data_IF_296103196304
#
_entry.id   IF_296103196304
#
_cell.length_a   1.000
_cell.length_b   1.000
_cell.length_c   1.000
_cell.angle_alpha   90.00
_cell.angle_beta   90.00
_cell.angle_gamma   90.00
#
_symmetry.space_group_name_H-M   'P 1'
#
loop_
_entity.id
_entity.type
_entity.pdbx_description
1 polymer ?
#
# COMPACT_ATOMS: atom_id res chain seq x y z
N UNK A 1 23.74 -1.16 4.30
CA UNK A 1 22.22 -1.51 4.31
C UNK A 1 22.01 -2.33 3.59
N UNK A 2 21.24 -3.70 3.84
CA UNK A 2 20.84 -4.42 3.52
C UNK A 2 19.41 -4.33 2.82
N UNK A 3 19.21 -5.05 1.71
CA UNK A 3 17.56 -5.01 1.13
C UNK A 3 16.55 -4.96 2.02
N UNK A 4 16.27 -6.15 2.74
CA UNK A 4 15.63 -6.29 3.71
C UNK A 4 15.92 -5.40 4.88
N UNK A 5 16.87 -4.53 5.44
CA UNK A 5 16.57 -3.29 6.41
C UNK A 5 16.23 -1.92 5.49
N UNK A 6 16.45 -2.04 4.26
CA UNK A 6 15.44 -0.98 3.77
C UNK A 6 14.21 -1.03 3.51
N UNK A 7 13.75 -2.39 3.01
CA UNK A 7 12.26 -2.83 3.11
C UNK A 7 11.64 -2.26 4.53
N UNK A 8 12.47 -3.16 5.75
CA UNK A 8 12.03 -2.78 7.09
C UNK A 8 11.63 -1.38 7.19
N UNK A 9 12.20 -0.61 6.91
CA UNK A 9 12.60 0.81 7.05
C UNK A 9 11.44 1.76 6.07
N UNK A 10 11.08 1.40 5.03
CA UNK A 10 10.15 1.74 4.34
C UNK A 10 8.43 1.46 4.50
N UNK A 11 8.71 -0.04 5.86
CA UNK A 11 7.09 -0.20 5.73
C UNK A 11 6.07 0.71 6.36
N UNK A 12 6.48 1.99 7.28
CA UNK A 12 5.68 2.82 7.56
C UNK A 12 5.27 3.70 6.28
N UNK A 13 5.71 3.99 5.28
CA UNK A 13 5.74 4.39 3.66
C UNK A 13 4.40 3.62 2.74
N UNK A 14 5.20 1.86 2.59
CA UNK A 14 4.01 0.98 2.37
C UNK A 14 2.62 1.02 2.98
N UNK A 15 2.80 1.04 4.45
CA UNK A 15 1.27 1.46 4.60
C UNK A 15 0.73 2.68 4.20
N UNK A 16 0.93 3.54 4.28
CA UNK A 16 0.90 4.82 3.52
C UNK A 16 0.38 4.68 2.38
N UNK A 17 1.12 4.38 1.67
CA UNK A 17 0.85 3.90 -0.12
C UNK A 17 -0.38 2.81 -0.06
N UNK A 18 -0.57 1.68 0.65
CA UNK A 18 -1.66 0.78 0.64
C UNK A 18 -2.99 1.72 0.90
N UNK A 19 -3.28 3.07 2.23
CA UNK A 19 -3.88 3.52 2.36
C UNK A 19 -4.51 4.82 0.63
N UNK A 20 -3.57 4.96 0.72
CA UNK A 20 -3.73 5.91 0.04
C UNK A 20 -4.26 5.22 -2.05
N UNK A 21 -3.88 4.10 -2.21
CA UNK A 21 -3.90 3.00 -3.18
C UNK A 21 -5.61 2.98 -3.71
N UNK A 22 -5.80 2.37 -1.86
CA UNK A 22 -7.25 2.33 -1.85
C UNK A 22 -8.11 3.01 -1.61
N UNK A 23 -8.05 4.55 -1.55
CA UNK A 23 -8.36 5.61 -1.51
C UNK A 23 -8.74 5.84 -3.03
N UNK A 24 -7.56 5.59 -3.92
CA UNK A 24 -7.82 6.20 -5.61
C UNK A 24 -8.59 5.11 -6.32
N UNK A 25 -8.26 3.73 -5.40
CA UNK A 25 -9.58 2.75 -6.00
C UNK A 25 -11.10 3.13 -6.01
N UNK A 26 -11.32 3.08 -4.62
CA UNK A 26 -12.74 3.96 -4.35
C UNK A 26 -13.00 5.52 -5.21
N UNK A 27 -12.29 6.37 -5.31
CA UNK A 27 -12.82 7.39 -6.14
C UNK A 27 -13.09 6.92 -7.80
N UNK A 28 -11.92 6.14 -8.37
CA UNK A 28 -12.01 5.91 -9.57
C UNK A 28 -13.70 4.95 -10.26
N UNK A 29 -13.72 4.09 -8.75
CA UNK A 29 -15.11 3.60 -8.55
C UNK A 29 -16.42 4.51 -8.79
N UNK A 30 -16.17 5.37 -7.86
CA UNK A 30 -16.77 6.34 -7.63
C UNK A 30 -17.35 7.11 -9.00
N UNK A 31 -16.53 7.51 -9.54
CA UNK A 31 -16.48 8.55 -10.90
C UNK A 31 -16.79 7.89 -12.20
N UNK A 32 -16.57 6.42 -12.23
CA UNK A 32 -17.07 5.52 -13.00
C UNK A 32 -18.88 5.48 -13.01
N UNK A 33 -18.95 4.65 -11.83
CA UNK A 33 -20.64 5.08 -11.22
C UNK A 33 -21.54 6.62 -11.80
N UNK A 34 -20.24 7.54 -11.26
CA UNK A 34 -21.12 8.99 -11.20
C UNK A 34 -21.16 9.06 -13.01
N UNK A 35 -20.25 9.06 -14.09
CA UNK A 35 -20.57 8.58 -15.35
C UNK A 35 -21.70 7.73 -15.80
N UNK A 36 -21.72 6.79 -15.60
CA UNK A 36 -22.95 5.74 -15.54
C UNK A 36 -24.29 6.65 -15.37
N UNK A 37 -24.39 6.84 -13.88
CA UNK A 37 -25.54 7.87 -13.88
C UNK A 37 -25.92 8.81 -14.57
N UNK A 38 -25.11 9.57 -15.12
CA UNK A 38 -24.82 10.90 -15.83
C UNK A 38 -25.55 10.34 -17.42
N UNK A 39 -25.56 9.04 -17.47
CA UNK A 39 -25.11 8.27 -19.21
C UNK A 39 -26.72 7.71 -19.16
N UNK A 40 -27.01 7.67 -17.81
CA UNK A 40 -28.46 7.20 -18.37
C UNK A 40 -29.47 8.46 -18.76
N UNK A 41 -30.01 7.51 -19.85
CA UNK A 41 -31.17 8.24 -20.85
C UNK A 41 -32.25 8.38 -20.01
N UNK A 42 -32.66 9.72 -19.40
CA UNK A 42 -34.00 10.33 -18.69
C UNK A 42 -34.95 10.50 -20.58
N UNK A 43 -35.96 9.66 -20.53
CA UNK A 43 -36.90 9.71 -21.85
C UNK A 43 -37.88 10.52 -21.02
N UNK A 44 -37.66 12.11 -21.29
CA UNK A 44 -38.10 13.09 -21.11
C UNK A 44 -38.19 13.57 -22.97
N UNK A 45 -39.71 13.11 -23.39
CA UNK A 45 -40.38 13.30 -24.71
C UNK A 45 -39.39 14.69 -25.53
N UNK A 46 -38.93 13.63 -26.36
CA UNK A 46 -38.47 13.84 -28.20
C UNK A 46 -37.35 13.88 -28.80
N UNK A 47 -37.45 13.24 -29.52
CA UNK A 47 -36.29 12.57 -30.36
C UNK A 47 -35.12 13.49 -31.18
N UNK A 48 -33.92 13.48 -30.33
CA UNK A 48 -32.46 14.08 -31.18
C UNK A 48 -31.55 12.50 -31.38
N UNK A 49 -31.97 12.00 -32.22
CA UNK A 49 -31.07 10.78 -32.42
C UNK A 49 -29.58 10.80 -32.58
N UNK A 50 -29.16 12.28 -32.84
CA UNK A 50 -27.46 12.43 -33.21
C UNK A 50 -27.01 13.07 -32.35
N UNK A 51 -27.11 13.41 -31.42
CA UNK A 51 -26.66 14.10 -29.70
C UNK A 51 -26.48 13.19 -29.59
N UNK A 52 -27.30 12.16 -28.44
CA UNK A 52 -27.21 11.12 -27.53
C UNK A 52 -26.11 10.19 -28.39
N UNK A 53 -26.06 9.73 -29.25
CA UNK A 53 -25.08 8.82 -29.44
C UNK A 53 -23.59 9.60 -29.26
N UNK A 54 -23.26 10.54 -29.60
CA UNK A 54 -21.62 11.32 -29.03
C UNK A 54 -21.75 11.40 -27.96
N UNK A 55 -22.45 11.48 -26.56
CA UNK A 55 -22.62 12.00 -25.43
C UNK A 55 -22.69 10.39 -24.66
N UNK A 56 -22.83 9.54 -25.25
CA UNK A 56 -23.24 8.06 -24.99
C UNK A 56 -21.33 7.32 -25.06
N UNK A 57 -20.62 7.50 -26.45
CA UNK A 57 -19.69 7.67 -26.97
C UNK A 57 -18.54 7.87 -25.99
N UNK A 58 -18.74 9.09 -25.74
CA UNK A 58 -17.77 9.73 -25.10
C UNK A 58 -17.40 9.27 -23.99
N UNK A 59 -18.99 9.00 -22.92
CA UNK A 59 -18.81 8.41 -21.63
C UNK A 59 -18.24 7.14 -21.74
N UNK A 60 -18.16 6.17 -22.66
CA UNK A 60 -17.84 4.80 -22.88
C UNK A 60 -16.12 4.76 -23.13
N UNK A 61 -16.00 6.36 -23.47
CA UNK A 61 -14.54 6.05 -23.77
C UNK A 61 -13.49 6.40 -22.12
N UNK A 62 -14.18 7.50 -21.14
CA UNK A 62 -14.13 7.76 -20.37
C UNK A 62 -14.25 6.73 -19.61
N UNK A 63 -15.00 5.96 -19.29
CA UNK A 63 -15.39 4.49 -18.43
C UNK A 63 -14.17 3.86 -18.49
N UNK A 64 -13.64 3.76 -20.12
CA UNK A 64 -12.84 2.54 -20.45
C UNK A 64 -11.15 3.17 -20.06
N UNK A 65 -11.15 4.36 -20.00
CA UNK A 65 -9.98 4.74 -19.62
C UNK A 65 -9.78 4.57 -18.24
N UNK A 66 -11.24 5.09 -17.53
CA UNK A 66 -10.84 5.06 -16.21
C UNK A 66 -10.85 3.38 -15.56
N UNK A 67 -11.35 2.04 -16.37
CA UNK A 67 -11.09 0.78 -16.16
C UNK A 67 -9.43 0.41 -16.29
N UNK A 68 -8.87 1.37 -17.22
CA UNK A 68 -7.11 1.22 -17.20
C UNK A 68 -6.46 1.59 -15.88
N UNK A 69 -7.03 3.18 -15.36
CA UNK A 69 -6.63 3.68 -14.20
C UNK A 69 -6.64 2.60 -13.05
N UNK A 70 -8.06 2.11 -12.74
CA UNK A 70 -8.39 1.33 -11.69
C UNK A 70 -7.45 -0.18 -11.46
N UNK A 71 -7.21 -1.21 -13.23
CA UNK A 71 -6.13 -2.04 -13.27
C UNK A 71 -4.89 -1.38 -12.44
N UNK A 72 -4.46 -0.59 -12.98
CA UNK A 72 -2.99 0.19 -12.56
C UNK A 72 -2.75 0.32 -10.88
N UNK A 73 -3.92 1.39 -10.65
CA UNK A 73 -3.45 1.21 -9.17
C UNK A 73 -3.77 -0.05 -8.37
N UNK A 74 -4.57 -0.95 -9.10
CA UNK A 74 -5.31 -2.35 -8.08
C UNK A 74 -3.69 -3.12 -8.31
N UNK A 75 -3.00 -2.90 -9.38
CA UNK A 75 -1.73 -4.11 -9.72
C UNK A 75 -0.36 -3.19 -8.39
N UNK A 76 -0.70 -1.77 -8.60
CA UNK A 76 0.27 -1.07 -7.62
C UNK A 76 0.07 -1.46 -5.85
N UNK A 77 -1.50 -1.69 -5.94
CA UNK A 77 -2.25 -1.73 -4.28
C UNK A 77 -1.45 -3.54 -3.96
N UNK A 78 -1.48 -4.23 -4.77
CA UNK A 78 -1.05 -5.56 -4.37
C UNK A 78 0.10 -5.59 -4.26
N UNK A 79 1.05 -5.03 -5.42
CA UNK A 79 2.45 -5.21 -5.01
C UNK A 79 2.90 -4.60 -3.46
N UNK A 80 1.89 -3.44 -3.05
CA UNK A 80 2.58 -3.41 -1.87
C UNK A 80 2.06 -3.57 -1.04
N UNK A 81 0.53 -4.54 -1.03
CA UNK A 81 0.69 -5.50 -0.33
C UNK A 81 1.27 -6.81 -0.07
N UNK A 82 1.92 -7.28 -1.28
CA UNK A 82 2.31 -8.41 -0.93
C UNK A 82 3.98 -7.68 -0.31
N UNK A 83 4.14 -6.89 -0.36
CA UNK A 83 5.81 -6.56 0.35
C UNK A 83 5.48 -6.06 1.71
N UNK A 84 3.91 -5.66 2.36
CA UNK A 84 3.74 -5.37 3.34
C UNK A 84 3.58 -7.25 4.07
N UNK A 85 3.08 -8.37 3.47
CA UNK A 85 2.77 -9.51 3.84
C UNK A 85 4.20 -10.37 3.99
N UNK A 86 5.04 -10.05 3.30
CA UNK A 86 6.69 -10.24 3.05
C UNK A 86 7.21 -10.00 4.32
N UNK A 87 6.88 -8.27 4.82
CA UNK A 87 7.61 -8.10 6.04
C UNK A 87 6.98 -8.71 7.26
N UNK A 88 5.55 -8.92 7.41
CA UNK A 88 5.08 -9.48 8.85
C UNK A 88 5.93 -10.96 8.80
N UNK A 89 5.65 -11.31 7.66
CA UNK A 89 6.45 -13.11 7.26
C UNK A 89 7.65 -13.02 8.24
N UNK A 90 8.64 -12.26 7.49
CA UNK A 90 9.58 -11.89 8.44
C UNK A 90 10.06 -11.86 9.94
N UNK A 91 9.08 -10.91 10.66
CA UNK A 91 8.64 -10.50 11.98
C UNK A 91 8.47 -11.62 12.62
N UNK A 92 7.13 -12.50 12.10
CA UNK A 92 6.91 -13.62 12.35
C UNK A 92 7.59 -14.63 12.67
N UNK A 93 8.52 -15.16 12.09
CA UNK A 93 10.12 -15.72 12.09
C UNK A 93 10.78 -15.89 13.08
N UNK A 94 10.95 -14.22 13.70
CA UNK A 94 11.98 -13.68 14.90
C UNK A 94 11.18 -13.83 15.90
N UNK A 95 12.49 -14.44 16.56
CA UNK A 95 12.23 -14.22 18.24
C UNK A 95 11.66 -13.11 18.89
N UNK A 96 10.70 -13.04 19.50
CA UNK A 96 10.20 -12.61 20.29
C UNK A 96 10.95 -11.16 20.93
N UNK A 97 12.24 -11.05 21.43
CA UNK A 97 13.33 -10.50 21.71
C UNK A 97 13.77 -10.04 20.44
N UNK A 98 14.70 -10.64 19.28
CA UNK A 98 14.43 -9.84 18.47
C UNK A 98 13.90 -8.80 17.34
N UNK A 99 12.78 -9.77 17.25
CA UNK A 99 11.19 -8.43 17.02
C UNK A 99 11.32 -7.45 17.37
N UNK A 100 11.06 -7.47 18.62
CA UNK A 100 10.92 -5.92 19.17
C UNK A 100 11.81 -4.95 19.25
N UNK A 101 13.27 -5.68 19.30
CA UNK A 101 14.60 -4.18 18.76
C UNK A 101 14.23 -4.37 17.59
N UNK A 102 13.62 -4.80 16.39
CA UNK A 102 13.71 -5.10 14.78
C UNK A 102 12.65 -3.87 14.73
N UNK A 103 11.16 -4.19 15.09
CA UNK A 103 10.18 -2.81 15.18
C UNK A 103 10.39 -1.77 15.73
N UNK A 104 11.28 -1.35 16.99
CA UNK A 104 11.31 -0.41 17.30
C UNK A 104 13.32 0.74 16.83
N UNK A 105 13.82 -0.62 15.80
CA UNK A 105 14.85 0.16 15.33
C UNK A 105 14.44 0.87 14.06
N UNK A 106 13.77 0.40 13.41
CA UNK A 106 13.76 -0.31 11.73
C UNK A 106 11.94 0.64 11.55
N UNK A 107 11.10 -0.20 12.09
CA UNK A 107 9.90 0.17 11.43
C UNK A 107 9.61 1.84 12.36
N UNK A 108 9.78 1.46 13.66
CA UNK A 108 9.59 2.82 14.59
C UNK A 108 10.67 3.81 14.44
N UNK A 109 11.56 3.42 13.76
CA UNK A 109 12.91 4.64 13.19
C UNK A 109 13.32 5.31 14.69
N UNK A 110 13.41 4.30 15.29
CA UNK A 110 13.55 4.86 16.69
C UNK A 110 15.37 5.11 16.96
N UNK A 111 15.92 6.13 17.92
CA UNK A 111 17.33 6.12 18.32
C UNK A 111 17.70 4.63 19.23
N UNK A 112 19.07 4.37 19.16
CA UNK A 112 19.41 3.41 19.82
C UNK A 112 19.26 3.81 21.67
N UNK A 113 19.13 4.98 21.73
CA UNK A 113 18.76 5.47 23.45
C UNK A 113 17.68 4.70 23.32
N UNK A 114 16.69 5.17 22.57
CA UNK A 114 15.52 4.93 23.07
C UNK A 114 15.03 3.24 22.83
N UNK A 115 15.69 2.45 22.03
CA UNK A 115 15.69 1.42 22.02
C UNK A 115 15.72 0.97 23.41
N UNK A 116 17.11 0.85 23.91
CA UNK A 116 17.48 0.60 24.71
C UNK A 116 16.52 0.67 25.47
N UNK A 117 15.97 1.81 26.41
CA UNK A 117 15.29 2.12 26.94
C UNK A 117 14.06 1.48 27.04
N UNK A 118 13.47 1.05 25.88
CA UNK A 118 11.99 0.73 25.84
C UNK A 118 12.29 -0.89 26.12
N UNK A 119 13.32 -1.50 25.08
CA UNK A 119 13.32 -2.80 25.13
C UNK A 119 13.87 -3.20 26.45
N UNK A 120 14.55 -2.65 27.34
CA UNK A 120 15.09 -3.29 28.62
C UNK A 120 16.51 -3.80 28.46
N UNK A 121 17.31 -3.30 27.43
CA UNK A 121 18.62 -3.97 27.28
C UNK A 121 19.53 -3.11 27.46
N UNK A 122 21.15 -3.39 27.47
CA UNK A 122 21.83 -2.65 27.09
C UNK A 122 22.07 -2.22 25.70
N UNK A 123 22.49 -1.23 25.39
CA UNK A 123 22.98 -0.91 24.01
C UNK A 123 23.53 -2.00 22.82
N UNK A 124 24.30 -2.11 23.79
CA UNK A 124 25.14 -3.26 23.27
C UNK A 124 24.33 -4.84 22.76
N UNK A 125 23.97 -5.07 23.74
CA UNK A 125 22.77 -5.91 23.60
C UNK A 125 21.66 -5.89 22.54
N UNK A 126 21.27 -5.40 22.51
CA UNK A 126 20.18 -5.25 21.53
C UNK A 126 20.73 -4.39 19.96
N UNK A 127 21.91 -4.04 19.83
CA UNK A 127 22.63 -3.74 18.71
C UNK A 127 22.33 -5.15 18.08
N UNK A 128 23.06 -6.27 19.05
CA UNK A 128 23.60 -7.51 18.81
C UNK A 128 22.48 -8.47 18.12
N UNK A 129 21.05 -8.41 19.16
CA UNK A 129 19.95 -8.62 18.52
C UNK A 129 19.32 -8.18 17.24
N UNK A 130 19.57 -6.87 17.10
CA UNK A 130 18.86 -6.19 15.60
C UNK A 130 19.99 -7.00 14.48
N UNK A 131 21.05 -7.17 14.89
CA UNK A 131 22.10 -7.66 13.48
C UNK A 131 21.78 -8.93 13.41
N UNK A 132 21.75 -9.73 14.41
CA UNK A 132 21.40 -11.14 14.21
C UNK A 132 20.11 -11.46 13.67
N UNK A 133 18.87 -10.78 13.71
CA UNK A 133 18.03 -10.97 13.70
C UNK A 133 17.73 -10.64 12.03
N UNK A 134 18.78 -9.43 11.47
CA UNK A 134 18.76 -9.20 9.95
C UNK A 134 19.65 -10.00 9.24
N UNK A 135 20.59 -10.52 9.79
CA UNK A 135 21.65 -11.64 9.18
C UNK A 135 20.55 -12.71 9.14
N UNK A 136 19.49 -13.17 9.85
CA UNK A 136 18.78 -14.52 9.80
C UNK A 136 18.42 -14.17 9.08
N UNK A 137 17.12 -12.93 8.67
CA UNK A 137 16.07 -12.63 7.67
C UNK A 137 17.30 -12.39 6.01
N UNK A 138 18.21 -12.03 6.04
CA UNK A 138 19.20 -11.66 4.87
C UNK A 138 19.76 -13.67 4.44
N UNK A 139 19.79 -14.51 5.42
CA UNK A 139 19.90 -15.95 4.71
C UNK A 139 19.13 -17.03 4.52
N UNK A 140 17.56 -16.01 4.24
CA UNK A 140 16.72 -16.93 3.73
C UNK A 140 15.96 -16.45 2.39
#
# INVERSE_FOLDING_TARGET
MTDVEKQLRDYNWIKRNIEESRKQVEVIKDTIEAIRDLSAVSYDDMPKAKTISSVVESAIDRIEQEYINLRSWNDKLKGYCDQEMQIMAWLDCLPDNQRQVVEYRAIKNMSWHMVKRLANYSECHAKRLYYEALNYLNDK
#
